data_IF_796234700914
#
_entry.id   IF_796234700914
#
_cell.length_a   1.000
_cell.length_b   1.000
_cell.length_c   1.000
_cell.angle_alpha   90.00
_cell.angle_beta   90.00
_cell.angle_gamma   90.00
#
_symmetry.space_group_name_H-M   'P 1'
#
loop_
_entity.id
_entity.type
_entity.pdbx_description
1 polymer ?
#
# COMPACT_ATOMS: atom_id res chain seq x y z
N UNK A 1 4.50 -11.13 9.08
CA UNK A 1 3.26 -11.13 8.18
C UNK A 1 2.64 -10.01 7.42
N UNK A 2 2.47 -8.14 8.06
CA UNK A 2 2.87 -7.29 6.83
C UNK A 2 3.84 -7.23 5.63
N UNK A 3 4.60 -7.46 6.06
CA UNK A 3 5.58 -6.99 4.42
C UNK A 3 6.16 -8.99 3.90
N UNK A 4 5.89 -9.71 4.37
CA UNK A 4 5.52 -11.21 3.71
C UNK A 4 3.92 -10.99 3.06
N UNK A 5 3.33 -10.26 3.23
CA UNK A 5 1.57 -9.99 2.29
C UNK A 5 1.96 -8.65 1.61
N UNK A 6 3.03 -8.30 1.54
CA UNK A 6 3.73 -6.89 0.70
C UNK A 6 2.83 -5.86 0.86
N UNK A 7 2.32 -5.91 2.34
CA UNK A 7 1.35 -4.40 2.50
C UNK A 7 2.03 -3.81 3.43
N UNK A 8 3.22 -3.64 3.70
CA UNK A 8 3.83 -2.57 4.14
C UNK A 8 3.75 -0.98 3.99
N UNK A 9 3.40 -0.30 2.77
CA UNK A 9 3.18 1.02 1.98
C UNK A 9 1.74 1.14 2.70
N UNK A 10 0.77 0.00 2.73
CA UNK A 10 -0.89 0.00 3.01
C UNK A 10 -0.84 0.27 4.13
N UNK A 11 -0.04 -0.24 5.23
CA UNK A 11 -0.34 -0.19 6.69
C UNK A 11 0.53 1.04 7.22
N UNK A 12 1.57 1.72 6.41
CA UNK A 12 1.97 3.19 6.74
C UNK A 12 1.41 4.12 6.43
N UNK A 13 0.52 4.28 5.44
CA UNK A 13 -1.00 4.79 4.91
C UNK A 13 -1.88 4.94 5.62
N UNK A 14 -2.04 3.57 6.18
CA UNK A 14 -3.46 3.19 7.07
C UNK A 14 -3.58 2.84 8.65
N UNK A 15 -2.20 3.14 9.36
CA UNK A 15 -2.36 2.52 10.35
C UNK A 15 -3.24 3.72 11.37
N UNK A 16 -3.72 2.96 12.08
CA UNK A 16 -4.69 4.07 12.86
C UNK A 16 -4.08 5.20 14.11
N UNK A 17 -2.98 3.91 14.29
CA UNK A 17 -1.86 5.19 15.30
C UNK A 17 -0.71 5.87 14.81
N UNK A 18 -0.42 6.04 13.35
CA UNK A 18 0.34 6.42 12.64
C UNK A 18 -0.53 7.36 12.62
N UNK A 19 -1.86 7.61 12.09
CA UNK A 19 -2.93 8.86 12.29
C UNK A 19 -3.00 9.59 13.47
N UNK A 20 -3.58 9.15 14.51
CA UNK A 20 -3.71 9.58 15.56
C UNK A 20 -2.32 10.35 16.01
N UNK A 21 -0.84 9.84 16.07
CA UNK A 21 0.50 10.87 16.02
C UNK A 21 0.47 11.68 15.19
N UNK A 22 0.02 11.67 13.73
CA UNK A 22 -0.14 12.82 12.73
C UNK A 22 -1.18 13.94 13.25
N UNK A 23 -2.35 14.16 13.67
CA UNK A 23 -3.53 14.78 14.08
C UNK A 23 -3.06 15.15 15.17
N UNK A 24 -2.34 14.68 15.83
CA UNK A 24 -2.07 15.29 17.56
C UNK A 24 -0.82 16.45 17.23
N UNK A 25 0.22 16.22 16.20
CA UNK A 25 1.20 16.82 15.84
C UNK A 25 0.84 18.17 15.28
N UNK A 26 -0.37 17.71 14.69
CA UNK A 26 -0.60 19.41 14.15
C UNK A 26 -1.48 20.09 15.17
N UNK A 27 -1.94 19.76 15.78
CA UNK A 27 -3.39 20.27 17.04
C UNK A 27 -2.43 20.37 18.29
N UNK A 28 -1.37 20.07 18.74
CA UNK A 28 -0.56 19.78 19.91
C UNK A 28 -1.66 19.72 21.09
N UNK A 29 -2.85 18.88 21.03
CA UNK A 29 -3.62 18.58 21.92
C UNK A 29 -2.78 17.72 23.05
N UNK A 30 -3.25 17.66 24.48
CA UNK A 30 -2.71 16.86 25.86
C UNK A 30 -4.13 16.15 26.43
N UNK A 31 -4.73 15.91 26.23
CA UNK A 31 -6.26 15.87 26.96
C UNK A 31 -6.07 14.21 27.33
N UNK A 32 -6.72 13.72 28.53
CA UNK A 32 -7.14 12.83 29.31
C UNK A 32 -8.08 11.74 28.77
N UNK A 33 -8.01 11.11 27.72
CA UNK A 33 -9.01 10.55 27.04
C UNK A 33 -9.29 8.94 27.41
N UNK A 34 -10.69 8.89 28.17
CA UNK A 34 -10.79 7.39 28.78
C UNK A 34 -9.93 7.17 29.69
N UNK A 35 -8.80 8.11 30.57
CA UNK A 35 -7.80 7.39 31.44
C UNK A 35 -6.81 7.52 30.47
N UNK A 36 -6.50 7.98 29.10
CA UNK A 36 -5.49 7.51 28.46
C UNK A 36 -5.07 9.19 28.38
N UNK A 37 -3.90 9.34 28.87
CA UNK A 37 -2.86 10.88 28.57
C UNK A 37 -2.57 10.62 27.55
N UNK A 38 -3.16 11.42 26.46
CA UNK A 38 -2.86 11.58 24.41
C UNK A 38 -1.41 11.43 24.67
N UNK A 39 -0.49 12.24 25.30
CA UNK A 39 1.25 12.74 25.33
C UNK A 39 1.64 11.27 25.86
N UNK A 40 1.55 10.55 26.42
CA UNK A 40 2.24 9.42 27.21
C UNK A 40 2.05 8.20 25.46
N UNK A 41 0.71 8.56 24.87
CA UNK A 41 0.70 7.79 24.32
C UNK A 41 1.07 7.88 22.96
N UNK A 42 1.09 9.31 22.11
CA UNK A 42 1.88 9.40 21.02
C UNK A 42 3.56 9.38 21.26
N UNK A 43 4.02 9.31 22.52
CA UNK A 43 5.61 9.26 22.52
C UNK A 43 5.46 7.90 23.02
N UNK A 44 4.58 7.10 22.78
CA UNK A 44 5.00 5.36 22.62
C UNK A 44 4.67 5.09 21.24
N UNK A 45 3.51 5.92 20.26
CA UNK A 45 3.25 5.52 19.15
C UNK A 45 4.83 5.98 18.05
N UNK A 46 5.48 7.01 18.52
CA UNK A 46 6.89 7.64 17.66
C UNK A 46 7.58 6.45 17.74
N UNK A 47 8.23 5.91 19.31
CA UNK A 47 8.94 4.48 19.55
C UNK A 47 9.08 3.54 18.82
N UNK A 48 7.55 2.89 18.72
CA UNK A 48 7.11 2.11 17.83
C UNK A 48 7.47 1.96 16.72
N UNK A 49 6.86 3.28 15.81
CA UNK A 49 7.29 3.48 14.71
C UNK A 49 8.42 3.54 14.36
N UNK A 50 9.33 3.81 14.88
CA UNK A 50 10.72 3.95 14.63
C UNK A 50 10.92 2.51 14.43
N UNK A 51 10.93 1.38 15.65
CA UNK A 51 11.28 -0.08 15.85
C UNK A 51 10.68 -0.60 14.52
N UNK A 52 9.23 -0.60 14.48
CA UNK A 52 8.49 -0.91 13.09
C UNK A 52 8.99 -0.69 11.52
N UNK A 53 9.62 0.45 11.46
CA UNK A 53 10.85 0.95 10.36
C UNK A 53 11.68 0.34 10.09
N UNK A 54 12.32 0.16 11.39
CA UNK A 54 13.66 -0.77 11.34
C UNK A 54 13.47 -1.66 11.25
N UNK A 55 12.61 -2.77 11.77
CA UNK A 55 12.07 -4.36 11.21
C UNK A 55 11.99 -4.63 10.02
N UNK A 56 11.00 -3.49 9.07
CA UNK A 56 10.79 -3.23 7.83
C UNK A 56 12.38 -2.93 6.97
N UNK A 57 12.47 -2.56 7.25
CA UNK A 57 14.19 -2.07 6.45
C UNK A 57 14.98 -3.49 6.25
N UNK A 58 15.17 -4.21 7.86
CA UNK A 58 16.16 -5.32 7.98
C UNK A 58 14.97 -6.41 7.12
N UNK A 59 14.51 -6.47 7.23
CA UNK A 59 13.62 -7.37 6.19
C UNK A 59 13.29 -7.13 5.20
N UNK A 60 13.18 -6.09 4.51
CA UNK A 60 13.59 -5.99 2.83
C UNK A 60 14.82 -5.72 2.24
N UNK A 61 15.44 -5.72 3.20
CA UNK A 61 17.17 -6.00 2.74
C UNK A 61 17.80 -7.71 2.96
N UNK A 62 16.71 -8.30 3.63
CA UNK A 62 17.13 -9.90 2.99
C UNK A 62 15.57 -10.75 2.07
N UNK A 63 14.63 -9.90 2.27
CA UNK A 63 13.89 -10.34 1.19
C UNK A 63 14.00 -9.74 0.30
N UNK A 64 14.47 -8.84 -0.38
CA UNK A 64 14.25 -8.05 -1.58
C UNK A 64 15.71 -8.67 -2.38
N UNK A 65 16.22 -9.78 -2.03
CA UNK A 65 17.97 -10.01 -2.81
C UNK A 65 16.96 -11.34 -3.55
N UNK A 66 15.96 -11.91 -3.25
CA UNK A 66 15.52 -13.59 -3.62
C UNK A 66 14.51 -13.43 -4.52
N UNK A 67 14.17 -12.00 -4.98
CA UNK A 67 13.09 -11.84 -5.84
C UNK A 67 13.57 -11.21 -7.59
N UNK A 68 14.62 -10.86 -7.29
CA UNK A 68 15.22 -9.50 -8.62
C UNK A 68 15.49 -10.34 -9.55
N UNK A 69 15.38 -11.69 -9.84
CA UNK A 69 15.75 -12.29 -11.17
C UNK A 69 14.14 -13.54 -11.26
N UNK A 70 13.37 -13.40 -10.42
CA UNK A 70 12.13 -13.83 -10.88
C UNK A 70 10.29 -13.60 -10.84
N UNK A 71 10.58 -11.60 -10.86
CA UNK A 71 9.38 -11.17 -10.71
C UNK A 71 9.79 -9.96 -12.01
N UNK A 72 9.69 -10.39 -13.13
CA UNK A 72 9.91 -9.38 -14.37
C UNK A 72 8.32 -7.96 -13.60
N UNK A 73 8.81 -7.07 -14.52
CA UNK A 73 7.96 -5.89 -14.29
C UNK A 73 6.54 -6.28 -14.58
N UNK A 74 6.10 -7.40 -14.92
CA UNK A 74 4.91 -7.80 -15.32
C UNK A 74 3.43 -8.39 -14.39
N UNK A 75 2.85 -7.56 -14.28
CA UNK A 75 1.31 -6.96 -13.59
C UNK A 75 1.05 -6.12 -12.61
N UNK A 76 1.77 -4.61 -12.72
CA UNK A 76 1.43 -4.02 -11.97
C UNK A 76 -0.04 -3.31 -12.77
N UNK A 77 -0.83 -3.59 -11.88
CA UNK A 77 -2.49 -3.12 -12.46
C UNK A 77 -2.52 -1.81 -13.04
N UNK A 78 -3.07 -1.81 -14.31
CA UNK A 78 -3.14 -0.76 -15.33
C UNK A 78 -4.67 -0.41 -14.68
N UNK A 79 -5.07 0.93 -14.52
CA UNK A 79 -6.14 1.36 -14.90
C UNK A 79 -7.18 2.14 -15.59
N UNK A 80 -7.30 1.53 -16.56
CA UNK A 80 -7.68 2.33 -17.78
C UNK A 80 -8.15 3.68 -17.82
N UNK A 81 -8.46 4.91 -18.79
CA UNK A 81 -8.38 5.85 -18.63
C UNK A 81 -10.02 5.97 -18.72
N UNK A 82 -10.58 7.11 -18.60
CA UNK A 82 -12.01 7.31 -18.80
C UNK A 82 -12.68 7.36 -20.20
N UNK A 83 -13.68 6.32 -20.65
CA UNK A 83 -13.93 6.72 -22.06
C UNK A 83 -15.36 6.78 -22.41
N UNK A 84 -15.09 7.80 -23.41
CA UNK A 84 -16.44 8.68 -23.86
C UNK A 84 -17.55 7.47 -24.29
N UNK A 85 -19.10 7.35 -23.83
CA UNK A 85 -19.90 6.94 -24.28
C UNK A 85 -19.93 6.60 -25.46
N UNK A 86 -19.85 7.20 -26.92
CA UNK A 86 -20.08 6.96 -27.96
C UNK A 86 -18.38 5.86 -28.42
N UNK A 87 -17.92 5.99 -27.55
CA UNK A 87 -16.46 5.03 -27.51
C UNK A 87 -17.04 3.61 -27.06
N UNK A 88 -17.48 3.67 -26.15
CA UNK A 88 -17.62 2.48 -25.32
C UNK A 88 -18.24 1.26 -25.69
N UNK A 89 -19.34 1.26 -26.65
CA UNK A 89 -19.91 0.27 -27.76
C UNK A 89 -19.40 -0.79 -28.32
N UNK A 90 -18.04 0.45 -29.01
CA UNK A 90 -17.22 -0.49 -29.72
C UNK A 90 -15.78 -1.13 -28.81
N UNK A 91 -15.18 -1.00 -27.72
CA UNK A 91 -14.07 -0.89 -27.13
C UNK A 91 -14.21 -2.06 -26.36
N UNK A 92 -15.98 -2.65 -26.03
CA UNK A 92 -15.95 -3.67 -24.55
C UNK A 92 -15.66 -4.66 -25.42
N UNK A 93 -15.11 -4.99 -26.56
CA UNK A 93 -14.74 -6.64 -27.10
C UNK A 93 -13.11 -6.55 -26.72
N UNK A 94 -11.73 -5.44 -26.55
CA UNK A 94 -10.99 -5.66 -26.64
C UNK A 94 -9.92 -5.96 -24.98
N UNK A 95 -11.19 -5.93 -24.15
CA UNK A 95 -10.30 -6.13 -22.98
C UNK A 95 -10.74 -7.65 -22.50
N UNK A 96 -11.30 -7.91 -23.23
CA UNK A 96 -11.79 -9.82 -22.97
C UNK A 96 -10.99 -10.96 -22.96
N UNK A 97 -9.57 -11.11 -21.99
CA UNK A 97 -8.74 -11.99 -22.15
C UNK A 97 -8.96 -13.54 -23.03
N UNK A 98 -9.79 -13.74 -23.19
CA UNK A 98 -10.22 -15.30 -24.16
C UNK A 98 -10.19 -15.19 -25.68
N UNK A 99 -10.02 -13.15 -25.79
CA UNK A 99 -9.67 -12.43 -27.89
C UNK A 99 -8.18 -12.81 -28.01
N UNK A 100 -7.21 -12.44 -27.11
CA UNK A 100 -5.89 -13.09 -27.59
C UNK A 100 -5.67 -13.97 -27.70
N UNK A 101 -5.83 -15.17 -27.50
CA UNK A 101 -5.28 -16.36 -27.88
C UNK A 101 -5.90 -16.64 -29.94
N UNK A 102 -6.64 -16.06 -30.43
CA UNK A 102 -6.42 -16.20 -31.70
C UNK A 102 -5.92 -15.78 -32.43
N UNK A 103 -4.94 -14.56 -32.87
CA UNK A 103 -4.38 -14.47 -33.74
C UNK A 103 -2.70 -15.39 -33.73
N UNK A 104 -2.93 -16.38 -33.89
CA UNK A 104 -1.60 -17.53 -34.08
C UNK A 104 -1.63 -17.98 -36.23
N UNK A 105 -1.13 -17.13 -37.12
CA UNK A 105 -1.41 -17.09 -38.38
C UNK A 105 -0.68 -18.68 -39.11
N UNK A 106 -1.57 -19.13 -39.62
CA UNK A 106 -0.80 -20.14 -39.73
C UNK A 106 -0.04 -19.98 -41.19
#
# INVERSE_FOLDING_TARGET
>A
MIVLLGQQRRFEALDFCYHILRVQRVDGRDENVKGIHLKRMVDRIRRFQVVNSQIFATLNKYLGSSDADAASVEHVRCFPPPIHPSLAQQHGHYYRPENMMNNIPH
#
